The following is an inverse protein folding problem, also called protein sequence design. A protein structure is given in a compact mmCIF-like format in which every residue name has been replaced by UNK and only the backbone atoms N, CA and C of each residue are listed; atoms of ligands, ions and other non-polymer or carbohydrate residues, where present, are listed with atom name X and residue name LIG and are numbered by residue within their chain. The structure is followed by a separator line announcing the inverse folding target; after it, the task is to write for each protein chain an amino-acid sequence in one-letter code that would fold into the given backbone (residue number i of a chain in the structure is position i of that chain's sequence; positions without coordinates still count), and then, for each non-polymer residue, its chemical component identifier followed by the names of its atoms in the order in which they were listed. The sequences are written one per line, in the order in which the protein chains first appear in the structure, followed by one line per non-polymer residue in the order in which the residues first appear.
data_IF_842990197386
#
_entry.id   IF_842990197386
#
_cell.length_a   1.000
_cell.length_b   1.000
_cell.length_c   1.000
_cell.angle_alpha   90.00
_cell.angle_beta   90.00
_cell.angle_gamma   90.00
#
_symmetry.space_group_name_H-M   'P 1'
#
loop_
_entity.id
_entity.type
_entity.pdbx_description
1 polymer ?
#
# COMPACT_ATOMS: atom_id res chain seq x y z
N UNK A 1 -6.09 50.11 -11.08
CA UNK A 1 -5.58 48.53 -10.70
C UNK A 1 -4.95 47.55 -11.35
N UNK A 2 -3.65 47.81 -10.48
CA UNK A 2 -2.21 47.11 -10.96
C UNK A 2 -1.62 46.61 -10.00
N UNK A 3 -2.52 46.25 -8.45
CA UNK A 3 -1.31 45.56 -7.70
C UNK A 3 -1.97 44.43 -6.78
N UNK A 4 -3.01 43.61 -7.91
CA UNK A 4 -3.00 42.01 -7.28
C UNK A 4 -2.54 41.20 -8.05
N UNK A 5 -1.38 41.21 -9.07
CA UNK A 5 -1.15 40.04 -9.62
C UNK A 5 0.11 39.92 -9.28
N UNK A 6 1.27 40.85 -8.40
CA UNK A 6 1.96 40.53 -8.14
C UNK A 6 2.49 39.49 -6.98
N UNK A 7 0.89 39.42 -6.36
CA UNK A 7 1.15 38.56 -4.83
C UNK A 7 0.93 37.26 -4.91
N UNK A 8 0.07 36.55 -6.24
CA UNK A 8 -0.15 35.54 -6.71
C UNK A 8 1.03 34.81 -7.24
N UNK A 9 2.20 35.26 -7.57
CA UNK A 9 3.54 34.82 -8.42
C UNK A 9 4.04 34.50 -7.16
N UNK A 10 4.08 35.72 -6.52
CA UNK A 10 5.62 35.75 -5.58
C UNK A 10 5.02 34.50 -3.97
N UNK A 11 3.47 34.26 -3.98
CA UNK A 11 2.89 32.91 -3.26
C UNK A 11 3.71 31.62 -3.85
N UNK A 12 3.76 31.56 -4.93
CA UNK A 12 3.91 30.41 -5.62
C UNK A 12 5.33 29.67 -5.88
N UNK A 13 6.10 31.46 -5.71
CA UNK A 13 7.76 30.84 -5.57
C UNK A 13 7.75 30.39 -4.64
N UNK A 14 6.93 31.27 -3.33
CA UNK A 14 7.64 31.21 -2.01
C UNK A 14 7.05 29.65 -1.49
N UNK A 15 6.47 28.86 -2.05
CA UNK A 15 5.28 27.33 -1.72
C UNK A 15 6.23 26.56 -2.29
N UNK A 16 6.76 26.88 -3.35
CA UNK A 16 8.05 25.96 -3.95
C UNK A 16 9.09 25.67 -3.85
N UNK A 17 9.99 26.83 -2.93
CA UNK A 17 11.31 27.05 -2.55
C UNK A 17 10.99 26.39 -1.36
N UNK A 18 10.16 26.57 -0.55
CA UNK A 18 9.50 25.41 1.40
C UNK A 18 9.66 24.22 0.75
N UNK A 19 8.85 24.23 -0.34
CA UNK A 19 8.80 22.30 -0.34
C UNK A 19 10.02 21.67 -1.27
N UNK A 20 10.52 22.27 -1.50
CA UNK A 20 12.31 21.81 -2.21
C UNK A 20 13.19 21.89 -0.94
N UNK A 21 13.07 23.02 -0.01
CA UNK A 21 14.30 22.97 1.20
C UNK A 21 13.52 22.13 2.11
N UNK A 22 12.27 21.65 2.03
CA UNK A 22 11.94 20.42 3.40
C UNK A 22 12.49 19.54 2.91
N UNK A 23 12.63 18.70 1.62
CA UNK A 23 12.82 17.98 0.96
C UNK A 23 14.93 17.75 0.97
N UNK A 24 15.57 19.01 1.27
CA UNK A 24 16.96 18.93 1.53
C UNK A 24 17.20 18.77 2.98
N UNK A 25 16.38 19.43 3.72
CA UNK A 25 16.06 19.72 5.35
C UNK A 25 16.50 18.01 6.26
N UNK A 26 15.85 17.21 5.82
CA UNK A 26 15.94 16.02 6.51
C UNK A 26 17.28 15.47 6.64
N UNK A 27 18.52 15.87 5.73
CA UNK A 27 19.77 15.67 5.51
C UNK A 27 20.99 16.90 6.23
N UNK A 28 20.40 17.78 6.12
CA UNK A 28 21.61 18.87 6.45
C UNK A 28 20.80 19.72 7.77
N UNK A 29 21.76 20.12 8.82
CA UNK A 29 21.51 20.71 10.12
C UNK A 29 21.14 22.05 9.57
N UNK A 30 20.91 22.57 10.66
CA UNK A 30 20.35 24.40 10.44
C UNK A 30 20.72 25.27 9.48
N UNK A 31 22.02 25.21 9.42
CA UNK A 31 23.02 26.51 9.48
C UNK A 31 23.85 25.86 7.66
N UNK A 32 23.15 25.28 6.67
CA UNK A 32 23.04 24.91 5.76
C UNK A 32 21.96 25.83 4.79
N UNK A 33 21.85 26.61 4.73
CA UNK A 33 20.87 27.64 4.10
C UNK A 33 21.85 28.78 3.37
N UNK A 34 22.29 28.54 2.53
CA UNK A 34 22.81 29.35 1.44
C UNK A 34 22.71 28.98 0.08
N UNK A 35 21.66 29.61 -0.88
CA UNK A 35 21.37 29.59 -2.10
C UNK A 35 22.19 28.34 -2.90
N UNK A 36 21.68 27.81 -3.54
CA UNK A 36 21.75 27.10 -4.57
C UNK A 36 20.87 27.37 -5.84
N UNK A 37 21.25 27.40 -7.55
CA UNK A 37 20.92 27.19 -8.08
C UNK A 37 20.49 25.92 -9.27
N UNK A 38 19.62 25.52 -9.56
CA UNK A 38 19.38 23.82 -10.04
C UNK A 38 18.91 24.43 -11.46
N UNK A 39 19.64 24.22 -12.56
CA UNK A 39 19.34 24.49 -14.38
C UNK A 39 18.65 23.04 -14.99
N UNK A 40 17.46 22.80 -15.10
CA UNK A 40 17.24 21.41 -15.69
C UNK A 40 17.07 22.27 -17.32
N UNK A 41 17.74 21.14 -18.23
CA UNK A 41 17.09 21.71 -19.50
C UNK A 41 16.54 20.33 -19.96
N UNK A 42 15.46 20.35 -20.58
CA UNK A 42 14.66 19.71 -21.27
C UNK A 42 15.00 18.67 -22.41
N UNK A 43 15.48 17.73 -22.34
CA UNK A 43 15.69 16.66 -22.79
C UNK A 43 14.59 15.53 -23.24
N UNK A 44 14.70 14.75 -23.77
CA UNK A 44 13.96 12.97 -23.30
C UNK A 44 14.17 12.53 -22.53
N UNK A 45 15.37 12.63 -22.03
CA UNK A 45 16.23 11.72 -20.83
C UNK A 45 16.24 13.29 -19.44
N UNK A 46 15.22 13.02 -18.46
CA UNK A 46 15.72 14.27 -17.58
C UNK A 46 16.64 13.85 -16.78
N UNK A 47 17.86 14.94 -16.96
CA UNK A 47 19.47 14.95 -16.27
C UNK A 47 19.20 16.06 -15.80
N UNK A 48 19.34 16.07 -14.82
CA UNK A 48 19.68 17.17 -13.63
C UNK A 48 21.31 17.53 -13.94
N UNK A 49 21.61 18.79 -14.47
CA UNK A 49 23.12 19.56 -14.45
C UNK A 49 22.82 20.21 -13.01
N UNK A 50 23.95 19.90 -12.02
CA UNK A 50 24.23 20.86 -11.09
C UNK A 50 26.05 21.40 -11.73
N UNK A 51 25.99 22.57 -11.77
CA UNK A 51 27.69 23.37 -11.79
C UNK A 51 27.32 23.85 -10.70
N UNK A 52 28.64 24.10 -10.02
CA UNK A 52 29.77 24.70 -9.12
C UNK A 52 30.42 25.51 -9.20
N UNK A 53 30.87 26.33 -8.12
CA UNK A 53 31.73 27.36 -8.61
C UNK A 53 33.29 26.84 -9.30
N UNK A 54 33.35 26.05 -9.33
CA UNK A 54 34.59 25.15 -9.62
C UNK A 54 35.09 24.83 -10.85
N UNK A 55 34.24 25.15 -11.99
CA UNK A 55 33.93 24.77 -13.02
C UNK A 55 33.83 23.06 -13.52
N UNK A 56 33.54 22.62 -12.43
CA UNK A 56 33.34 21.26 -12.38
C UNK A 56 31.72 20.88 -12.72
N UNK A 57 31.17 20.19 -13.57
CA UNK A 57 29.87 20.16 -14.13
C UNK A 57 29.69 18.45 -14.00
N UNK A 58 28.87 18.25 -12.86
CA UNK A 58 28.42 16.90 -12.96
C UNK A 58 26.95 16.88 -12.92
N UNK A 59 26.95 15.56 -14.20
CA UNK A 59 25.44 15.25 -15.00
C UNK A 59 25.03 14.34 -14.45
N UNK A 60 24.38 14.24 -13.32
CA UNK A 60 23.35 13.12 -12.37
C UNK A 60 22.14 12.87 -13.54
N UNK A 61 22.25 11.47 -14.00
CA UNK A 61 21.48 11.21 -14.34
C UNK A 61 19.77 10.64 -13.75
N UNK A 62 18.55 10.04 -14.15
CA UNK A 62 17.58 10.00 -13.75
C UNK A 62 17.14 9.67 -12.07
N UNK A 63 17.78 9.38 -11.50
CA UNK A 63 17.67 8.43 -9.77
C UNK A 63 18.19 9.72 -9.35
N UNK A 64 17.42 10.49 -9.11
CA UNK A 64 17.66 11.08 -7.60
C UNK A 64 17.58 9.95 -6.10
N UNK A 65 17.06 8.84 -6.36
CA UNK A 65 17.20 7.98 -5.16
C UNK A 65 18.68 7.38 -4.50
N UNK A 66 19.16 7.21 -6.17
CA UNK A 66 20.73 6.30 -6.24
C UNK A 66 21.40 7.80 -5.71
N UNK A 67 21.16 8.46 -5.66
CA UNK A 67 21.96 10.02 -4.88
C UNK A 67 21.96 10.17 -3.34
N UNK A 68 20.61 9.82 -2.80
CA UNK A 68 20.49 10.01 -1.66
C UNK A 68 21.19 8.57 -0.85
N UNK A 69 20.94 7.48 -1.15
CA UNK A 69 21.38 6.42 -1.02
C UNK A 69 22.96 6.28 -0.88
N UNK A 70 23.47 7.07 -1.67
CA UNK A 70 25.07 7.24 -1.35
C UNK A 70 25.33 8.37 -1.16
N UNK A 71 24.77 9.50 -0.45
CA UNK A 71 24.87 10.34 0.38
C UNK A 71 24.63 10.13 2.08
N UNK A 72 24.19 8.85 2.04
CA UNK A 72 23.71 8.18 3.26
C UNK A 72 24.81 7.27 3.69
N UNK A 73 25.49 6.24 2.62
CA UNK A 73 27.04 5.83 3.49
C UNK A 73 28.01 6.19 3.44
N UNK A 74 28.17 7.39 3.25
CA UNK A 74 29.40 7.95 3.60
C UNK A 74 29.93 8.69 4.75
N UNK A 75 28.59 8.68 5.71
CA UNK A 75 28.75 9.32 7.34
C UNK A 75 29.42 8.26 8.47
N UNK A 76 30.20 7.46 7.66
CA UNK A 76 31.13 6.74 8.43
C UNK A 76 32.90 7.14 8.32
N UNK A 77 33.02 8.50 8.50
CA UNK A 77 34.46 8.45 8.80
C UNK A 77 34.39 9.98 8.91
N UNK A 78 34.56 10.91 10.44
CA UNK A 78 34.89 12.10 10.60
C UNK A 78 36.44 12.94 9.30
N UNK A 79 36.15 13.52 8.51
CA UNK A 79 36.74 14.50 7.88
C UNK A 79 36.19 15.35 7.58
N UNK A 80 36.16 16.77 8.65
CA UNK A 80 35.48 17.90 8.28
C UNK A 80 36.46 18.88 7.05
N UNK A 81 35.57 18.79 5.95
CA UNK A 81 36.18 19.75 4.96
C UNK A 81 34.97 20.81 4.70
N UNK A 82 35.65 22.26 4.72
CA UNK A 82 34.48 22.96 4.81
C UNK A 82 34.41 23.44 2.92
N UNK A 83 33.30 23.61 2.71
CA UNK A 83 32.78 23.83 1.49
C UNK A 83 31.85 25.08 1.66
N UNK A 84 31.93 26.13 1.31
CA UNK A 84 31.37 27.59 1.07
C UNK A 84 30.41 26.88 0.28
N UNK A 85 29.32 27.05 0.20
CA UNK A 85 28.05 27.04 -1.03
C UNK A 85 27.43 28.60 -1.24
N UNK A 86 27.47 28.82 -2.35
CA UNK A 86 27.09 29.89 -3.09
C UNK A 86 25.20 29.57 -3.84
N UNK A 87 24.62 30.44 -4.15
CA UNK A 87 23.05 30.55 -4.56
C UNK A 87 22.74 29.85 -5.80
N UNK A 88 21.73 28.89 -5.69
CA UNK A 88 21.07 28.26 -7.04
C UNK A 88 19.91 28.67 -7.49
N UNK A 89 19.41 28.96 -8.57
CA UNK A 89 17.98 28.73 -8.97
C UNK A 89 17.54 28.24 -9.91
N UNK A 90 16.57 27.56 -9.58
CA UNK A 90 15.80 26.92 -10.56
C UNK A 90 14.81 27.42 -10.97
N UNK A 91 14.73 27.92 -12.55
CA UNK A 91 13.76 27.76 -13.60
C UNK A 91 13.27 26.91 -14.31
N UNK A 92 11.48 26.37 -14.03
CA UNK A 92 11.48 25.42 -14.78
C UNK A 92 9.73 25.68 -15.75
N UNK A 93 10.22 25.29 -17.17
CA UNK A 93 8.87 26.36 -17.94
C UNK A 93 8.15 24.65 -17.69
N UNK A 94 7.42 24.78 -17.70
CA UNK A 94 5.73 23.70 -18.61
C UNK A 94 5.66 24.09 -19.69
N UNK A 95 6.12 23.62 -20.94
CA UNK A 95 5.11 23.71 -22.64
C UNK A 95 4.96 22.35 -22.59
N UNK A 96 3.43 22.55 -22.69
CA UNK A 96 2.62 21.33 -23.09
C UNK A 96 2.38 21.18 -24.55
N UNK A 97 2.36 19.96 -25.39
CA UNK A 97 2.67 20.45 -26.76
C UNK A 97 0.56 19.92 -26.73
N UNK A 98 0.08 20.61 -27.93
CA UNK A 98 -1.40 20.80 -28.06
C UNK A 98 -1.28 19.65 -29.25
N UNK A 99 -2.16 18.65 -29.48
CA UNK A 99 -2.37 17.65 -30.59
C UNK A 99 -3.74 18.50 -30.65
N UNK A 100 -3.98 18.94 -32.01
CA UNK A 100 -5.24 18.73 -32.78
C UNK A 100 -5.80 17.67 -33.35
N UNK A 101 -7.05 18.00 -32.84
CA UNK A 101 -8.10 16.89 -33.38
C UNK A 101 -8.61 17.34 -34.42
N UNK A 102 -8.44 16.56 -35.82
CA UNK A 102 -9.42 16.79 -36.78
C UNK A 102 -10.72 15.75 -36.95
N UNK A 103 -12.02 16.60 -36.97
CA UNK A 103 -13.23 16.12 -37.11
C UNK A 103 -13.67 15.77 -38.48
N UNK A 104 -14.39 14.33 -38.20
CA UNK A 104 -15.04 13.75 -39.59
C UNK A 104 -16.62 13.74 -39.12
N UNK A 105 -17.59 13.92 -39.37
CA UNK A 105 -19.19 14.11 -39.27
C UNK A 105 -19.53 12.66 -40.14
N UNK A 106 -20.66 12.18 -39.11
CA UNK A 106 -21.89 11.03 -39.71
C UNK A 106 -22.33 11.06 -40.84
N UNK A 107 -23.17 10.42 -41.22
CA UNK A 107 -24.65 10.36 -41.08
C UNK A 107 -25.34 9.33 -40.66
N UNK A 108 -26.72 9.65 -40.09
CA UNK A 108 -27.98 9.40 -39.93
C UNK A 108 -28.97 8.40 -40.81
N UNK A 109 -29.33 7.45 -40.42
CA UNK A 109 -30.84 7.18 -41.10
C UNK A 109 -31.72 6.55 -40.45
N UNK A 110 -32.84 7.23 -39.64
CA UNK A 110 -33.97 6.63 -39.70
C UNK A 110 -35.22 6.11 -40.85
N UNK A 111 -36.28 5.72 -41.03
CA UNK A 111 -37.11 5.69 -40.65
C UNK A 111 -37.99 4.60 -39.81
N UNK A 112 -39.57 5.12 -39.03
CA UNK A 112 -40.44 4.99 -38.81
C UNK A 112 -40.89 3.59 -39.12
N UNK A 113 -41.37 3.23 -37.81
CA UNK A 113 -43.25 3.51 -37.72
C UNK A 113 -44.22 1.99 -38.28
N UNK A 114 -45.01 1.57 -37.86
CA UNK A 114 -46.54 1.54 -37.91
C UNK A 114 -47.55 0.28 -37.29
N UNK A 115 -48.39 0.65 -36.38
CA UNK A 115 -49.43 0.31 -36.07
C UNK A 115 -50.25 -0.75 -35.22
N UNK A 116 -51.11 -0.58 -34.26
CA UNK A 116 -51.99 -1.34 -33.35
C UNK A 116 -53.05 -1.81 -34.42
N UNK A 117 -53.64 -2.78 -33.83
CA UNK A 117 -54.67 -2.59 -33.19
C UNK A 117 -55.68 -3.36 -32.27
N UNK A 118 -56.93 -2.59 -31.79
CA UNK A 118 -57.57 -2.70 -30.74
C UNK A 118 -58.24 -4.07 -30.87
N UNK A 119 -58.43 -4.73 -29.91
CA UNK A 119 -60.08 -5.62 -29.56
C UNK A 119 -60.36 -5.48 -27.57
N UNK A 120 -61.50 -4.72 -27.81
CA UNK A 120 -62.79 -5.18 -26.89
C UNK A 120 -62.81 -5.81 -25.94
N UNK A 121 -63.56 -4.99 -24.66
CA UNK A 121 -63.96 -5.67 -23.17
C UNK A 121 -64.67 -6.37 -22.92
N UNK A 122 -65.12 -7.14 -21.75
CA UNK A 122 -66.16 -7.69 -21.13
C UNK A 122 -66.21 -7.53 -19.88
N UNK A 123 -67.36 -7.58 -19.37
CA UNK A 123 -67.58 -7.17 -18.04
C UNK A 123 -67.21 -7.58 -16.71
N UNK A 124 -67.42 -7.11 -15.83
CA UNK A 124 -66.33 -7.02 -14.24
C UNK A 124 -67.73 -8.24 -13.52
N UNK A 125 -66.82 -8.90 -12.84
CA UNK A 125 -67.34 -9.65 -11.75
C UNK A 125 -66.98 -8.93 -10.51
N UNK A 126 -67.86 -8.07 -9.81
CA UNK A 126 -68.01 -7.82 -8.41
C UNK A 126 -67.08 -8.77 -7.10
N UNK A 127 -65.83 -8.37 -6.85
CA UNK A 127 -64.89 -9.13 -5.76
C UNK A 127 -65.27 -8.33 -3.89
N UNK A 128 -65.70 -8.99 -3.79
CA UNK A 128 -66.05 -8.97 -2.15
C UNK A 128 -64.23 -8.18 -1.67
N UNK A 129 -64.34 -7.32 -0.58
CA UNK A 129 -63.27 -6.96 -0.08
C UNK A 129 -62.22 -7.52 0.76
N UNK A 130 -61.06 -7.73 0.23
CA UNK A 130 -60.16 -8.87 0.50
C UNK A 130 -59.40 -7.61 2.02
N UNK A 131 -58.96 -8.35 3.74
CA UNK A 131 -58.78 -7.74 4.13
C UNK A 131 -57.24 -7.32 4.04
N UNK A 132 -56.99 -6.08 4.42
CA UNK A 132 -55.69 -5.64 4.31
C UNK A 132 -54.33 -5.87 4.61
N UNK A 133 -53.81 -6.78 4.19
CA UNK A 133 -52.75 -7.65 5.09
C UNK A 133 -51.83 -6.67 5.32
N UNK A 134 -51.64 -6.60 7.10
CA UNK A 134 -50.66 -5.37 7.76
C UNK A 134 -49.18 -5.58 6.54
N UNK A 135 -48.83 -4.90 6.10
CA UNK A 135 -46.84 -4.81 5.72
C UNK A 135 -46.72 -5.85 6.52
N UNK A 136 -45.83 -6.62 6.16
CA UNK A 136 -45.01 -7.94 6.58
C UNK A 136 -43.25 -6.63 6.74
N UNK A 137 -42.84 -6.72 7.94
CA UNK A 137 -41.65 -5.88 8.25
C UNK A 137 -40.37 -7.03 7.04
N UNK A 138 -40.39 -6.23 6.11
CA UNK A 138 -39.25 -6.57 5.03
C UNK A 138 -37.94 -6.76 5.97
N UNK A 139 -37.52 -8.11 6.86
CA UNK A 139 -36.43 -9.01 6.91
C UNK A 139 -35.15 -7.84 6.27
N UNK A 140 -34.09 -7.40 7.53
CA UNK A 140 -33.35 -6.61 7.01
C UNK A 140 -32.09 -7.43 6.16
N UNK A 141 -31.44 -7.10 5.16
CA UNK A 141 -30.47 -7.76 4.52
C UNK A 141 -29.82 -7.63 5.42
N UNK A 142 -28.76 -8.30 5.87
CA UNK A 142 -27.23 -8.45 6.42
C UNK A 142 -26.50 -9.06 5.57
N UNK A 143 -24.82 -8.20 5.34
CA UNK A 143 -24.03 -8.89 4.73
C UNK A 143 -23.04 -8.18 5.61
N UNK A 144 -21.79 -9.50 6.09
CA UNK A 144 -20.91 -9.30 7.35
C UNK A 144 -19.66 -9.66 6.07
N UNK A 145 -18.72 -9.15 5.72
CA UNK A 145 -17.17 -9.17 5.19
C UNK A 145 -16.31 -8.91 5.92
N UNK A 146 -15.44 -9.85 6.37
CA UNK A 146 -14.48 -9.66 7.20
C UNK A 146 -13.01 -9.38 6.27
N UNK A 147 -12.53 -8.75 6.30
CA UNK A 147 -10.54 -8.49 5.85
C UNK A 147 -9.88 -9.11 6.97
N UNK A 148 -9.12 -9.96 6.79
CA UNK A 148 -7.83 -10.13 7.81
C UNK A 148 -6.68 -9.46 6.42
N UNK A 149 -5.41 -9.01 7.21
CA UNK A 149 -4.68 -8.38 7.05
C UNK A 149 -3.07 -8.95 7.89
N UNK A 150 -2.00 -9.44 7.16
CA UNK A 150 -1.26 -9.32 7.80
C UNK A 150 0.03 -9.29 7.02
N UNK A 151 1.02 -8.93 7.39
CA UNK A 151 2.55 -8.18 7.37
C UNK A 151 3.37 -9.01 6.04
N UNK A 152 4.59 -8.24 6.56
CA UNK A 152 5.46 -8.04 5.41
C UNK A 152 6.03 -9.54 4.71
N UNK A 153 5.22 -10.32 3.54
CA UNK A 153 6.07 -11.35 2.95
C UNK A 153 6.92 -11.38 1.72
N UNK A 154 8.18 -11.92 2.54
CA UNK A 154 9.14 -12.05 1.46
C UNK A 154 9.63 -13.04 0.98
N UNK A 155 8.73 -14.25 -0.20
CA UNK A 155 9.19 -15.33 -0.28
C UNK A 155 10.20 -15.37 -1.25
N UNK A 156 11.19 -16.14 -0.38
CA UNK A 156 12.69 -15.77 -1.01
C UNK A 156 13.78 -15.11 0.20
N UNK A 157 15.28 -14.88 -0.26
CA UNK A 157 15.91 -14.26 0.33
C UNK A 157 16.75 -13.69 -0.32
N UNK A 158 17.98 -12.71 0.12
CA UNK A 158 18.58 -12.27 -0.15
C UNK A 158 19.80 -13.48 -1.06
N UNK A 159 20.55 -13.17 -1.94
CA UNK A 159 21.68 -14.52 -1.97
C UNK A 159 23.01 -14.54 -0.92
N UNK A 160 23.12 -13.53 -0.73
CA UNK A 160 23.70 -12.59 0.83
C UNK A 160 23.68 -13.71 1.82
N UNK A 161 22.01 -13.87 1.97
CA UNK A 161 21.81 -14.55 3.01
C UNK A 161 22.90 -16.32 3.66
N UNK A 162 23.01 -15.88 4.80
CA UNK A 162 23.94 -17.84 5.00
C UNK A 162 22.89 -19.09 4.39
N UNK A 163 23.74 -19.38 3.40
CA UNK A 163 23.52 -20.70 3.14
C UNK A 163 22.38 -22.10 3.95
N UNK A 164 21.88 -22.95 4.00
CA UNK A 164 21.36 -23.70 5.24
C UNK A 164 20.28 -23.22 5.75
N UNK A 165 20.30 -22.17 6.36
CA UNK A 165 19.04 -21.39 6.96
C UNK A 165 18.28 -20.45 6.12
N UNK A 166 18.37 -20.31 4.97
CA UNK A 166 17.65 -18.96 4.42
C UNK A 166 16.64 -19.43 4.25
N UNK A 167 15.26 -18.69 3.43
CA UNK A 167 13.78 -18.95 2.60
C UNK A 167 14.41 -20.66 1.68
N UNK A 168 15.53 -20.33 1.17
CA UNK A 168 15.74 -21.14 -0.31
C UNK A 168 16.08 -22.56 0.18
N UNK A 169 16.74 -22.54 1.42
CA UNK A 169 17.13 -23.91 2.20
C UNK A 169 15.77 -24.35 3.13
N UNK A 170 15.13 -23.34 3.12
CA UNK A 170 13.82 -23.89 4.40
C UNK A 170 12.84 -24.47 3.14
N UNK A 171 12.44 -24.03 2.05
CA UNK A 171 11.95 -24.25 0.92
C UNK A 171 12.26 -25.84 0.26
N UNK A 172 13.29 -25.73 0.10
CA UNK A 172 13.84 -27.36 -0.23
C UNK A 172 14.32 -28.50 0.95
N UNK A 173 13.94 -28.11 1.83
CA UNK A 173 14.12 -29.06 2.83
C UNK A 173 12.33 -29.48 2.88
N UNK A 174 11.04 -28.83 2.65
CA UNK A 174 10.23 -29.12 3.06
C UNK A 174 10.00 -29.62 1.77
N UNK A 175 10.36 -28.99 0.72
CA UNK A 175 9.30 -29.56 -0.80
C UNK A 175 7.64 -28.96 -0.94
N UNK A 176 7.13 -28.74 -0.16
CA UNK A 176 5.40 -28.26 0.06
C UNK A 176 5.38 -26.90 0.52
N UNK A 177 4.91 -26.06 -0.72
CA UNK A 177 4.33 -25.00 -0.34
C UNK A 177 3.80 -24.32 0.47
N UNK A 178 2.80 -26.05 1.64
CA UNK A 178 1.55 -25.43 2.14
C UNK A 178 2.15 -25.39 4.18
N UNK A 179 3.52 -25.59 4.47
CA UNK A 179 4.52 -25.37 5.07
C UNK A 179 4.45 -23.96 5.39
N UNK A 180 4.57 -22.98 5.01
CA UNK A 180 4.90 -21.88 5.46
C UNK A 180 3.36 -21.08 6.25
N UNK A 181 2.12 -21.23 5.66
CA UNK A 181 1.19 -21.01 6.39
C UNK A 181 0.22 -21.48 6.56
N UNK A 182 0.81 -23.00 7.31
CA UNK A 182 0.14 -23.89 7.72
C UNK A 182 -0.67 -23.86 9.23
N UNK A 183 0.36 -23.07 10.18
CA UNK A 183 -0.80 -22.31 11.10
C UNK A 183 -1.48 -21.67 11.31
N UNK A 184 -1.59 -20.79 10.03
CA UNK A 184 -2.90 -19.57 9.88
C UNK A 184 -3.82 -19.80 8.91
N UNK A 185 -3.36 -20.92 7.65
CA UNK A 185 -4.15 -20.94 7.14
C UNK A 185 -5.59 -21.39 7.34
N UNK A 186 -6.14 -21.77 8.57
CA UNK A 186 -7.65 -22.24 8.91
C UNK A 186 -7.97 -20.77 9.59
N UNK A 187 -7.13 -19.67 9.45
CA UNK A 187 -7.62 -18.25 9.63
C UNK A 187 -8.26 -17.90 8.93
N UNK A 188 -7.27 -17.86 7.86
CA UNK A 188 -7.64 -16.92 6.33
C UNK A 188 -8.67 -17.55 5.53
N UNK A 189 -8.79 -18.79 5.89
CA UNK A 189 -9.97 -19.72 5.39
C UNK A 189 -11.40 -19.84 6.06
N UNK A 190 -11.56 -18.66 7.08
CA UNK A 190 -13.09 -18.51 7.68
C UNK A 190 -13.21 -17.05 6.81
N UNK A 191 -12.54 -16.23 6.62
CA UNK A 191 -12.72 -14.53 6.57
C UNK A 191 -12.99 -14.29 4.65
N UNK A 192 -13.22 -13.47 4.46
CA UNK A 192 -14.13 -13.08 2.92
C UNK A 192 -12.75 -12.80 2.17
N UNK A 193 -11.83 -11.88 2.75
CA UNK A 193 -10.40 -11.55 2.26
C UNK A 193 -9.29 -11.44 2.68
N UNK A 194 -7.97 -12.36 2.56
CA UNK A 194 -7.01 -12.26 2.94
C UNK A 194 -6.18 -11.36 2.17
N UNK A 195 -5.42 -10.41 3.12
CA UNK A 195 -4.25 -9.17 2.49
C UNK A 195 -3.23 -9.13 3.03
N UNK A 196 -1.81 -9.43 2.41
CA UNK A 196 -0.29 -9.33 2.75
C UNK A 196 0.39 -8.49 1.58
N UNK A 197 1.57 -7.80 2.55
CA UNK A 197 2.60 -6.70 1.16
C UNK A 197 3.55 -8.02 1.23
N UNK A 198 3.25 -8.02 -0.33
CA UNK A 198 4.38 -9.18 -0.67
C UNK A 198 5.95 -7.99 -1.10
N UNK A 199 6.70 -8.20 -0.41
CA UNK A 199 8.08 -7.31 -0.12
C UNK A 199 9.30 -8.28 -0.83
N UNK A 200 9.28 -7.85 -2.32
CA UNK A 200 10.46 -8.54 -2.97
C UNK A 200 9.63 -8.92 -3.97
N UNK A 201 10.61 -9.65 -4.75
CA UNK A 201 10.22 -10.15 -6.30
C UNK A 201 10.30 -11.81 -6.25
N UNK A 202 9.29 -12.23 -7.65
CA UNK A 202 9.08 -13.37 -8.12
C UNK A 202 9.92 -13.56 -9.70
N UNK A 203 11.33 -13.64 -9.64
CA UNK A 203 11.95 -14.09 -10.86
C UNK A 203 13.38 -14.54 -10.61
N UNK A 204 13.74 -15.46 -11.79
CA UNK A 204 14.72 -15.88 -12.61
C UNK A 204 16.31 -15.02 -12.55
N UNK A 205 15.87 -13.75 -12.75
CA UNK A 205 16.88 -12.73 -13.18
C UNK A 205 18.07 -12.85 -11.82
N UNK A 206 18.80 -12.81 -12.58
CA UNK A 206 20.56 -12.87 -11.65
C UNK A 206 20.67 -11.57 -11.06
N UNK A 207 20.98 -10.16 -12.02
CA UNK A 207 21.10 -8.75 -11.72
C UNK A 207 21.03 -8.32 -11.12
N UNK A 208 20.86 -8.12 -9.44
CA UNK A 208 20.88 -7.56 -8.35
C UNK A 208 20.99 -5.90 -8.31
N UNK A 209 20.29 -5.46 -7.80
CA UNK A 209 20.04 -3.95 -7.44
C UNK A 209 21.27 -3.48 -6.37
N UNK A 210 22.15 -2.49 -6.38
CA UNK A 210 23.00 -2.24 -5.52
C UNK A 210 22.38 -1.28 -4.52
N UNK A 211 21.99 -2.63 -3.62
CA UNK A 211 21.69 -2.10 -2.33
C UNK A 211 21.58 -2.92 -1.00
N UNK A 212 21.56 -2.97 -0.32
CA UNK A 212 22.11 -3.62 1.29
C UNK A 212 21.29 -4.76 1.35
N UNK A 213 19.94 -5.00 0.79
CA UNK A 213 18.78 -6.10 1.03
C UNK A 213 18.39 -5.98 -0.23
N UNK A 214 18.45 -7.36 -0.73
CA UNK A 214 17.62 -7.29 -2.50
C UNK A 214 17.20 -8.81 -2.61
N UNK A 215 15.78 -8.93 -2.03
CA UNK A 215 15.07 -10.13 -2.11
C UNK A 215 14.41 -11.13 -3.40
N UNK A 216 14.48 -11.87 -3.98
CA UNK A 216 14.30 -12.61 -5.15
C UNK A 216 13.35 -14.15 -4.33
N UNK A 217 12.74 -14.59 -4.88
CA UNK A 217 12.17 -15.81 -5.15
C UNK A 217 11.91 -16.40 -6.34
N UNK A 218 11.97 -17.97 -6.30
CA UNK A 218 11.19 -18.25 -7.40
C UNK A 218 9.76 -18.31 -7.92
N UNK A 219 9.67 -17.93 -9.29
CA UNK A 219 8.33 -18.07 -9.40
C UNK A 219 7.05 -18.35 -9.25
N UNK A 220 7.47 -20.13 -9.08
CA UNK A 220 6.87 -20.94 -8.30
C UNK A 220 6.48 -20.85 -6.39
N UNK A 221 6.72 -19.74 -6.05
CA UNK A 221 6.80 -20.01 -4.61
C UNK A 221 5.70 -18.84 -4.51
N UNK A 222 5.07 -18.43 -5.53
CA UNK A 222 3.39 -18.06 -5.18
C UNK A 222 2.31 -18.77 -4.84
N UNK A 223 2.69 -20.04 -4.99
CA UNK A 223 1.49 -21.32 -4.15
C UNK A 223 1.89 -21.23 -3.20
N UNK A 224 2.87 -20.72 -2.73
CA UNK A 224 2.90 -20.57 -0.86
C UNK A 224 2.04 -19.70 -0.42
N UNK A 225 1.53 -18.75 -1.02
CA UNK A 225 0.25 -17.82 -0.32
C UNK A 225 -0.69 -18.14 -0.85
N UNK A 226 -1.11 -18.82 -2.10
CA UNK A 226 -2.61 -19.42 -2.86
C UNK A 226 -2.57 -20.64 -1.93
N UNK A 227 -1.73 -21.63 -1.28
CA UNK A 227 -1.95 -22.86 -0.34
C UNK A 227 -2.33 -22.03 0.26
N UNK A 228 -1.94 -20.86 1.21
CA UNK A 228 -2.26 -20.28 2.58
C UNK A 228 -3.45 -19.23 2.64
N UNK A 229 -4.34 -19.74 1.50
CA UNK A 229 -5.26 -18.62 1.38
C UNK A 229 -5.37 -17.78 1.66
N UNK A 230 -4.01 -16.83 1.19
CA UNK A 230 -4.11 -15.07 1.00
C UNK A 230 -4.73 -15.23 -0.78
N UNK A 231 -5.76 -14.04 -0.43
CA UNK A 231 -7.23 -14.13 -1.94
C UNK A 231 -6.11 -13.16 -2.48
N UNK A 232 -5.30 -11.93 -2.03
CA UNK A 232 -4.67 -10.80 -2.87
C UNK A 232 -2.99 -10.34 -1.79
N UNK A 233 -2.44 -9.58 -2.67
CA UNK A 233 -1.33 -8.62 -2.42
C UNK A 233 -1.19 -7.23 -2.51
N UNK A 234 -0.86 -6.35 -1.78
CA UNK A 234 -0.11 -5.13 -2.26
C UNK A 234 1.27 -5.52 -2.65
N UNK A 235 2.02 -4.58 -3.68
CA UNK A 235 3.03 -4.76 -4.23
C UNK A 235 3.52 -3.32 -4.70
N UNK A 236 3.50 -2.41 -3.65
CA UNK A 236 4.13 -1.67 -3.90
C UNK A 236 5.05 -1.07 -2.80
N UNK A 237 6.31 -1.54 -2.65
CA UNK A 237 7.28 -1.36 -1.76
C UNK A 237 8.68 -1.00 -2.38
N UNK A 238 9.68 -1.10 -1.67
CA UNK A 238 11.03 -0.42 -1.58
C UNK A 238 11.68 -1.55 -2.30
N UNK A 239 11.26 -3.48 -2.41
CA UNK A 239 12.11 -4.26 -2.52
C UNK A 239 11.03 -5.27 -4.29
N UNK A 240 10.06 -4.04 -4.72
CA UNK A 240 9.50 -4.51 -5.92
C UNK A 240 10.88 -4.51 -6.68
N UNK A 241 11.71 -3.91 -7.21
CA UNK A 241 12.49 -3.80 -8.21
C UNK A 241 14.20 -4.35 -7.88
N UNK A 242 14.22 -5.11 -6.90
CA UNK A 242 15.19 -5.68 -6.36
C UNK A 242 16.38 -6.50 -7.46
N UNK A 243 15.96 -6.82 -8.19
CA UNK A 243 16.57 -7.49 -9.78
C UNK A 243 16.18 -6.51 -10.82
N UNK A 244 16.13 -5.47 -10.88
CA UNK A 244 15.63 -4.32 -11.81
C UNK A 244 14.45 -4.73 -12.23
N UNK A 245 13.64 -3.45 -13.27
CA UNK A 245 12.01 -3.46 -13.52
C UNK A 245 12.31 -4.77 -14.62
N UNK A 246 12.83 -5.07 -14.48
CA UNK A 246 12.28 -6.48 -15.25
C UNK A 246 11.59 -7.77 -14.30
N UNK A 247 12.32 -7.40 -13.11
CA UNK A 247 11.81 -8.02 -12.19
C UNK A 247 10.23 -8.19 -11.59
N UNK A 248 10.50 -6.98 -11.92
CA UNK A 248 9.09 -6.26 -11.05
C UNK A 248 7.98 -6.68 -12.59
N UNK A 249 8.73 -6.88 -13.54
CA UNK A 249 7.42 -6.71 -14.76
C UNK A 249 7.24 -8.66 -14.64
N UNK A 250 8.31 -9.26 -14.07
CA UNK A 250 8.49 -10.78 -14.08
C UNK A 250 7.67 -11.24 -13.11
N UNK A 251 7.52 -10.33 -11.69
CA UNK A 251 6.50 -10.67 -10.85
C UNK A 251 4.71 -10.26 -10.99
N UNK A 252 4.81 -8.81 -11.97
CA UNK A 252 3.49 -9.21 -12.63
C UNK A 252 2.95 -10.01 -13.30
N UNK A 253 3.70 -10.65 -13.83
CA UNK A 253 3.33 -11.83 -14.89
C UNK A 253 3.01 -13.15 -14.21
N UNK A 254 3.50 -13.71 -13.16
CA UNK A 254 3.32 -14.38 -12.12
C UNK A 254 1.95 -14.29 -11.66
N UNK A 255 1.74 -13.24 -10.87
CA UNK A 255 0.23 -12.65 -10.20
C UNK A 255 -0.69 -13.13 -11.42
N UNK A 256 -0.66 -12.23 -12.46
CA UNK A 256 -1.37 -12.44 -13.82
C UNK A 256 -1.97 -13.63 -13.96
N UNK A 257 -0.44 -14.71 -14.29
CA UNK A 257 -0.72 -15.83 -14.58
C UNK A 257 -1.44 -17.10 -13.76
N UNK A 258 -0.85 -16.76 -12.58
CA UNK A 258 -1.96 -17.21 -11.87
C UNK A 258 -3.44 -17.05 -11.12
N UNK A 259 -3.56 -15.49 -11.85
CA UNK A 259 -5.12 -15.22 -11.04
C UNK A 259 -4.99 -14.40 -9.88
N UNK A 260 -3.95 -14.16 -9.16
CA UNK A 260 -3.49 -13.22 -8.38
C UNK A 260 -3.56 -11.81 -7.74
N UNK A 261 -4.56 -11.13 -7.80
CA UNK A 261 -5.55 -9.95 -7.48
C UNK A 261 -4.37 -9.40 -6.46
N UNK A 262 -4.28 -7.87 -7.06
CA UNK A 262 -2.77 -7.43 -6.53
C UNK A 262 -3.13 -5.73 -6.84
N UNK A 263 -2.83 -4.80 -5.87
CA UNK A 263 -2.60 -3.65 -5.77
C UNK A 263 -1.42 -2.99 -6.36
N UNK A 264 -0.90 -2.17 -6.91
CA UNK A 264 0.86 -1.80 -7.44
C UNK A 264 0.66 -0.24 -7.57
N UNK A 265 1.62 0.26 -8.00
CA UNK A 265 2.51 1.99 -7.68
C UNK A 265 1.00 2.02 -9.52
N UNK A 266 0.17 2.61 -8.58
CA UNK A 266 -1.60 3.62 -9.57
C UNK A 266 -2.48 2.29 -10.07
N UNK A 267 -2.29 0.95 -10.03
CA UNK A 267 -3.03 -0.22 -10.67
C UNK A 267 -4.15 -0.58 -9.44
N UNK A 268 -5.19 -0.78 -9.54
CA UNK A 268 -6.03 -0.74 -8.37
C UNK A 268 -6.34 -2.26 -8.52
N UNK A 269 -6.79 -2.84 -7.68
CA UNK A 269 -7.68 -3.97 -7.90
C UNK A 269 -8.85 -4.26 -7.45
N UNK A 270 -10.15 -4.83 -7.47
CA UNK A 270 -11.02 -5.03 -7.12
C UNK A 270 -11.55 -7.12 -6.81
N UNK A 271 -11.48 -7.39 -5.70
CA UNK A 271 -11.73 -8.50 -5.20
C UNK A 271 -13.03 -8.88 -4.76
N UNK A 272 -14.12 -9.72 -5.62
CA UNK A 272 -15.53 -10.01 -5.10
C UNK A 272 -16.05 -11.08 -4.32
N UNK A 273 -16.44 -10.78 -3.21
CA UNK A 273 -16.85 -11.75 -1.87
C UNK A 273 -18.10 -11.43 -1.69
N UNK A 274 -19.50 -12.17 -1.85
CA UNK A 274 -20.90 -12.31 -0.67
C UNK A 274 -21.33 -10.87 -1.57
N UNK A 275 -21.11 -10.94 -2.93
CA UNK A 275 -21.77 -9.90 -3.81
C UNK A 275 -21.56 -8.61 -3.33
N UNK A 276 -19.99 -8.08 -2.60
CA UNK A 276 -19.36 -6.87 -2.77
C UNK A 276 -17.99 -7.30 -3.37
N UNK A 277 -18.07 -5.64 -3.71
CA UNK A 277 -17.06 -4.93 -4.48
C UNK A 277 -15.93 -4.58 -3.38
N UNK A 278 -14.59 -5.48 -3.58
CA UNK A 278 -13.23 -4.75 -2.29
C UNK A 278 -12.56 -3.99 -3.45
N UNK A 279 -12.40 -2.63 -3.27
CA UNK A 279 -11.60 -2.43 -4.01
C UNK A 279 -10.06 -2.31 -2.77
N UNK A 280 -9.15 -1.86 -3.58
CA UNK A 280 -7.70 -2.39 -3.40
C UNK A 280 -6.48 -1.40 -4.30
N UNK A 281 -6.07 -0.44 -3.22
CA UNK A 281 -4.68 0.41 -3.64
C UNK A 281 -3.35 0.29 -2.60
N UNK A 282 -2.27 0.45 -3.74
CA UNK A 282 -0.98 -0.13 -2.62
C UNK A 282 -0.48 1.34 -2.98
N UNK A 283 0.73 1.97 -2.10
CA UNK A 283 1.04 2.72 -2.66
C UNK A 283 2.85 2.42 -1.70
N UNK A 284 3.79 3.10 -2.09
CA UNK A 284 5.07 3.29 -1.31
C UNK A 284 5.54 4.64 -0.80
N UNK A 285 5.67 4.66 0.60
CA UNK A 285 5.43 6.11 1.35
C UNK A 285 6.97 6.50 0.99
N UNK A 286 7.97 5.83 0.58
CA UNK A 286 8.89 5.99 0.79
C UNK A 286 9.55 6.51 -0.67
N UNK A 287 8.84 6.90 -1.68
CA UNK A 287 8.74 7.61 -2.77
C UNK A 287 7.89 9.04 -2.48
N UNK A 288 7.99 9.40 -1.33
CA UNK A 288 7.22 10.23 -0.97
C UNK A 288 6.02 10.67 -0.71
N UNK A 289 5.61 11.42 -0.03
CA UNK A 289 4.07 11.97 0.34
C UNK A 289 3.38 12.01 -0.61
N UNK A 290 3.50 12.83 -1.42
CA UNK A 290 3.27 13.79 -2.97
C UNK A 290 2.51 12.47 -4.04
N UNK A 291 4.02 11.78 -4.02
CA UNK A 291 3.41 10.52 -4.82
C UNK A 291 2.15 9.31 -4.47
N UNK A 292 2.47 9.26 -3.09
CA UNK A 292 1.53 8.31 -2.70
C UNK A 292 0.34 9.26 -2.47
N UNK A 293 -0.26 10.43 -2.31
CA UNK A 293 -1.26 10.57 -2.54
C UNK A 293 -1.86 10.81 -3.83
N UNK A 294 -1.25 10.98 -4.64
CA UNK A 294 -1.59 11.23 -6.24
C UNK A 294 -1.93 9.46 -6.22
N UNK A 295 -1.39 8.81 -6.48
CA UNK A 295 -1.51 7.27 -7.37
C UNK A 295 -3.13 6.99 -5.81
N UNK A 296 -3.27 7.33 -4.06
CA UNK A 296 -4.27 7.60 -3.65
C UNK A 296 -5.58 8.32 -4.14
N UNK A 297 -5.30 9.71 -4.59
CA UNK A 297 -6.10 10.22 -5.04
C UNK A 297 -6.86 9.29 -6.64
N UNK A 298 -6.45 8.77 -7.43
CA UNK A 298 -6.35 8.55 -8.81
C UNK A 298 -6.79 6.92 -8.35
N UNK A 299 -6.22 6.27 -7.77
CA UNK A 299 -6.91 4.42 -7.50
C UNK A 299 -8.21 4.90 -6.73
N UNK A 300 -8.38 6.15 -5.49
CA UNK A 300 -9.99 5.87 -4.75
C UNK A 300 -10.75 6.44 -6.25
N UNK A 301 -10.40 7.37 -7.22
CA UNK A 301 -11.47 7.66 -8.46
C UNK A 301 -11.74 6.64 -9.15
N UNK A 302 -10.82 6.00 -9.52
CA UNK A 302 -11.11 4.24 -10.24
C UNK A 302 -12.18 3.68 -9.80
N UNK A 303 -11.82 3.20 -8.26
CA UNK A 303 -12.53 2.36 -7.58
C UNK A 303 -13.88 2.90 -7.17
N UNK A 304 -14.29 4.35 -7.24
CA UNK A 304 -15.37 4.63 -7.00
C UNK A 304 -16.52 4.16 -8.76
N UNK A 305 -16.03 4.85 -10.04
CA UNK A 305 -16.16 4.57 -11.02
C UNK A 305 -16.22 2.83 -11.10
N UNK A 306 -15.39 2.11 -10.50
CA UNK A 306 -15.63 0.61 -10.77
C UNK A 306 -17.14 0.34 -9.87
N UNK A 307 -17.40 0.75 -9.24
CA UNK A 307 -18.71 1.00 -7.82
C UNK A 307 -18.11 -0.18 -6.34
N UNK A 308 -16.65 0.22 -5.84
CA UNK A 308 -16.46 -0.39 -5.05
C UNK A 308 -17.26 -0.19 -3.82
N UNK A 309 -17.73 -1.35 -3.27
CA UNK A 309 -18.08 -1.27 -1.90
C UNK A 309 -17.46 -0.42 -0.90
N UNK A 310 -16.29 -1.35 -0.62
CA UNK A 310 -14.97 -0.78 0.20
C UNK A 310 -13.82 -0.59 -0.20
N UNK A 311 -12.99 0.03 0.13
CA UNK A 311 -11.91 0.41 -0.39
C UNK A 311 -10.59 0.31 0.66
N UNK A 312 -9.68 -0.62 0.57
CA UNK A 312 -8.56 -0.52 1.28
C UNK A 312 -7.40 0.18 0.53
N UNK A 313 -6.77 1.03 1.81
CA UNK A 313 -5.20 1.05 1.09
C UNK A 313 -4.03 0.46 1.77
N UNK A 314 -2.74 -0.33 1.32
CA UNK A 314 -1.70 -0.26 1.97
C UNK A 314 -1.26 0.41 1.23
N UNK A 315 -0.11 0.36 2.71
CA UNK A 315 0.76 1.84 2.65
C UNK A 315 2.31 0.85 3.09
N UNK A 316 3.24 1.09 2.12
CA UNK A 316 4.53 0.94 2.81
C UNK A 316 5.47 1.86 3.17
N UNK A 317 5.49 2.51 4.21
CA UNK A 317 6.02 3.70 4.65
C UNK A 317 6.55 3.65 6.05
N UNK A 318 7.31 4.29 6.69
CA UNK A 318 8.19 4.87 8.02
C UNK A 318 9.35 4.24 8.20
N UNK A 319 9.79 4.15 9.54
CA UNK A 319 11.43 4.08 9.47
C UNK A 319 11.10 1.78 10.18
N UNK A 320 12.26 1.53 9.39
CA UNK A 320 12.85 0.16 10.25
C UNK A 320 12.81 0.16 11.60
N UNK A 321 12.69 -1.07 11.94
CA UNK A 321 12.77 -1.44 13.47
C UNK A 321 12.61 -0.08 14.48
N UNK A 322 11.72 0.30 14.25
CA UNK A 322 11.04 1.23 15.52
C UNK A 322 9.44 1.37 15.33
N UNK A 323 8.75 1.48 16.98
CA UNK A 323 7.75 1.04 16.88
C UNK A 323 7.30 2.90 17.47
N UNK A 324 7.92 3.82 16.81
CA UNK A 324 7.50 5.13 16.49
C UNK A 324 6.56 5.47 15.09
N UNK A 325 5.45 6.17 15.26
CA UNK A 325 5.05 6.27 14.14
C UNK A 325 5.06 7.47 13.51
N UNK A 326 5.77 7.55 12.07
CA UNK A 326 6.02 9.14 12.09
C UNK A 326 5.10 9.91 11.07
N UNK A 327 5.56 11.23 10.70
CA UNK A 327 4.81 12.21 10.18
C UNK A 327 4.28 11.73 8.84
N UNK A 328 5.05 10.92 8.26
CA UNK A 328 5.04 10.57 6.92
C UNK A 328 3.78 9.27 6.57
N UNK A 329 4.33 8.64 7.71
CA UNK A 329 3.19 7.55 7.35
C UNK A 329 1.86 8.19 8.48
N UNK A 330 1.63 8.70 8.80
CA UNK A 330 0.28 9.92 9.14
C UNK A 330 -0.26 10.62 8.14
N UNK A 331 0.34 11.62 7.72
CA UNK A 331 -0.03 12.11 6.33
C UNK A 331 -0.61 11.51 5.18
N UNK A 332 0.06 10.07 5.23
CA UNK A 332 -0.33 9.56 3.51
C UNK A 332 -1.81 8.90 3.99
N UNK A 333 -1.46 7.69 5.63
CA UNK A 333 -3.27 7.14 6.17
C UNK A 333 -3.78 8.13 6.65
N UNK A 334 -3.97 9.24 6.62
CA UNK A 334 -5.21 10.15 6.95
C UNK A 334 -5.14 10.81 5.79
N UNK A 335 -4.44 11.11 4.67
CA UNK A 335 -5.04 11.68 3.56
C UNK A 335 -5.69 10.44 2.75
N UNK A 336 -5.61 9.03 2.56
CA UNK A 336 -6.24 7.89 2.21
C UNK A 336 -7.68 7.99 2.77
N UNK A 337 -8.04 8.26 4.29
CA UNK A 337 -9.04 8.25 4.85
C UNK A 337 -9.97 9.20 4.76
N UNK A 338 -9.48 10.17 4.47
CA UNK A 338 -10.32 11.90 3.96
C UNK A 338 -10.82 11.36 2.75
N UNK A 339 -9.69 10.62 1.67
CA UNK A 339 -10.37 10.86 0.65
C UNK A 339 -11.31 9.48 -0.03
N UNK A 340 -11.35 8.52 1.51
CA UNK A 340 -12.64 7.92 1.14
C UNK A 340 -12.29 6.38 1.74
N UNK A 341 -10.95 6.16 1.91
CA UNK A 341 -10.11 4.93 1.92
C UNK A 341 -11.32 4.32 3.41
N UNK A 342 -11.76 3.13 3.64
CA UNK A 342 -12.28 2.28 4.75
C UNK A 342 -11.41 1.54 6.07
N UNK A 343 -10.25 1.47 5.34
CA UNK A 343 -9.47 0.86 5.90
C UNK A 343 -7.96 1.17 5.30
N UNK A 344 -6.53 1.52 6.12
CA UNK A 344 -5.26 1.62 5.77
C UNK A 344 -4.88 0.97 6.52
N UNK A 345 -4.10 -0.03 6.22
CA UNK A 345 -3.21 -1.03 6.46
C UNK A 345 -1.52 -0.47 5.78
N UNK A 346 -0.31 -0.68 7.00
CA UNK A 346 0.97 -0.26 7.13
C UNK A 346 1.72 -1.04 7.23
N UNK A 347 2.98 -1.21 6.52
CA UNK A 347 3.74 -2.12 6.59
C UNK A 347 5.36 -1.21 6.16
N UNK A 348 6.14 -1.81 6.25
CA UNK A 348 7.62 -1.33 6.06
C UNK A 348 8.68 -1.64 7.57
N UNK A 349 7.62 -0.97 8.90
CA UNK A 349 8.74 -0.74 9.49
C UNK A 349 9.11 -1.99 10.36
N UNK A 350 8.83 -3.53 9.89
CA UNK A 350 9.45 -4.46 10.19
C UNK A 350 8.76 -4.91 11.69
N UNK A 351 8.10 -4.04 12.51
CA UNK A 351 7.70 -3.91 13.64
C UNK A 351 6.77 -3.35 14.19
N UNK A 352 5.65 -4.16 15.26
CA UNK A 352 4.60 -3.95 15.36
C UNK A 352 4.59 -1.96 15.73
N UNK A 353 3.38 -1.63 15.48
CA UNK A 353 3.00 0.11 15.54
C UNK A 353 1.61 0.17 16.05
N UNK A 354 1.05 1.06 16.26
CA UNK A 354 -0.13 1.44 16.64
C UNK A 354 -1.04 1.65 16.12
N UNK A 355 -2.58 1.18 16.25
CA UNK A 355 -3.77 1.45 15.28
C UNK A 355 -4.93 2.53 15.71
N UNK A 356 -4.71 2.69 14.63
CA UNK A 356 -6.19 4.70 15.02
C UNK A 356 -7.06 4.47 14.51
N UNK A 357 -8.30 5.11 15.04
CA UNK A 357 -9.66 5.09 14.25
C UNK A 357 -9.66 6.78 14.14
N UNK A 358 -9.48 6.82 12.90
CA UNK A 358 -9.81 8.18 11.96
C UNK A 358 -10.60 8.40 11.12
N UNK A 359 -11.70 9.27 11.47
CA UNK A 359 -12.51 9.76 10.79
C UNK A 359 -13.94 8.63 10.47
N UNK A 360 -13.56 7.52 11.27
CA UNK A 360 -14.60 6.19 10.85
C UNK A 360 -14.07 5.15 10.48
N UNK A 361 -12.96 5.21 9.90
CA UNK A 361 -11.70 3.71 9.47
C UNK A 361 -11.11 3.56 10.31
N UNK A 362 -10.00 2.40 10.86
CA UNK A 362 -8.88 2.08 11.21
C UNK A 362 -7.94 2.12 9.82
N UNK A 363 -6.72 2.80 10.88
CA UNK A 363 -5.24 2.82 10.24
C UNK A 363 -4.24 1.72 11.34
N UNK A 364 -4.15 0.93 10.51
CA UNK A 364 -3.10 0.10 11.28
C UNK A 364 -1.64 0.43 10.42
N UNK A 365 -0.79 0.84 11.45
CA UNK A 365 0.15 1.73 11.46
C UNK A 365 1.62 0.56 11.01
N UNK A 366 1.70 -0.55 11.11
CA UNK A 366 2.55 -1.59 10.91
C UNK A 366 2.43 -2.93 11.45
N UNK A 367 1.59 -4.07 10.53
CA UNK A 367 1.46 -5.14 10.67
C UNK A 367 2.88 -5.67 11.47
N UNK A 368 4.04 -5.42 10.87
CA UNK A 368 5.43 -6.08 11.21
C UNK A 368 5.69 -6.87 9.84
N UNK A 369 7.02 -8.15 10.08
CA UNK A 369 7.17 -8.80 9.15
C UNK A 369 6.38 -10.16 9.28
N UNK A 370 5.62 -11.03 8.78
CA UNK A 370 4.92 -12.47 8.55
C UNK A 370 5.64 -13.53 7.70
N UNK A 371 5.37 -13.81 6.96
CA UNK A 371 6.22 -14.85 6.22
C UNK A 371 7.70 -14.33 5.28
N UNK A 372 8.79 -13.78 6.38
CA UNK A 372 9.61 -12.93 5.79
C UNK A 372 11.10 -13.97 5.59
N UNK A 373 11.56 -14.02 4.27
CA UNK A 373 12.79 -14.23 4.29
C UNK A 373 13.73 -13.58 4.34
N UNK A 374 13.52 -12.21 4.67
CA UNK A 374 14.64 -10.82 4.08
C UNK A 374 15.84 -11.30 5.83
N UNK A 375 15.23 -12.35 6.72
CA UNK A 375 16.34 -12.61 8.15
C UNK A 375 15.53 -13.79 8.67
N UNK A 376 16.72 -14.28 8.68
CA UNK A 376 16.98 -15.98 9.58
C UNK A 376 17.03 -15.68 10.46
N UNK A 377 16.76 -14.69 11.18
CA UNK A 377 16.44 -14.62 12.76
C UNK A 377 16.10 -13.54 13.43
N UNK A 378 15.38 -12.58 13.44
CA UNK A 378 15.12 -11.58 13.75
C UNK A 378 14.81 -11.18 15.52
N UNK A 379 15.19 -9.86 15.53
CA UNK A 379 15.41 -10.14 16.98
C UNK A 379 13.72 -9.96 17.60
N UNK A 380 12.74 -9.26 16.84
CA UNK A 380 11.33 -9.35 17.00
C UNK A 380 10.59 -9.93 16.02
N UNK A 381 10.28 -10.93 16.64
CA UNK A 381 9.80 -12.20 16.08
C UNK A 381 8.15 -12.03 16.43
N UNK A 382 7.93 -10.63 17.04
CA UNK A 382 5.99 -10.55 16.96
C UNK A 382 5.51 -9.98 15.63
N UNK A 383 4.33 -10.32 15.42
CA UNK A 383 3.97 -10.26 14.26
C UNK A 383 1.48 -10.57 14.93
N UNK A 384 1.18 -9.63 14.29
CA UNK A 384 -0.48 -10.34 14.39
C UNK A 384 -1.17 -10.54 12.76
N UNK A 385 -2.38 -11.07 12.80
CA UNK A 385 -3.12 -10.85 11.80
C UNK A 385 -4.11 -9.85 12.65
N UNK A 386 -4.29 -9.14 11.35
CA UNK A 386 -5.67 -7.87 11.80
C UNK A 386 -6.90 -8.02 10.93
N UNK A 387 -8.02 -8.24 12.12
CA UNK A 387 -9.52 -8.73 11.18
C UNK A 387 -10.08 -7.31 11.55
N UNK A 388 -10.93 -7.15 10.41
CA UNK A 388 -11.83 -6.24 10.57
C UNK A 388 -13.36 -6.53 9.79
N UNK A 389 -14.55 -6.66 10.46
CA UNK A 389 -15.67 -7.29 9.86
C UNK A 389 -16.66 -5.85 9.58
N UNK A 390 -16.92 -5.65 8.35
CA UNK A 390 -17.23 -4.86 7.83
C UNK A 390 -19.21 -5.21 7.76
N UNK A 391 -20.36 -4.29 8.18
CA UNK A 391 -21.41 -4.55 8.19
C UNK A 391 -22.32 -4.16 7.19
N UNK A 392 -23.13 -4.55 6.41
CA UNK A 392 -23.89 -3.69 5.32
C UNK A 392 -25.32 -4.21 5.76
N UNK A 393 -26.10 -3.31 6.04
CA UNK A 393 -27.79 -3.88 6.34
C UNK A 393 -28.29 -2.97 5.07
N UNK A 394 -29.10 -3.73 4.21
CA UNK A 394 -29.99 -3.38 3.09
C UNK A 394 -28.83 -2.57 2.17
N UNK A 395 -27.74 -3.36 2.00
CA UNK A 395 -26.85 -2.74 1.16
C UNK A 395 -25.87 -1.76 1.36
N UNK A 396 -26.48 -0.96 2.30
CA UNK A 396 -25.67 0.34 3.17
C UNK A 396 -24.50 -0.12 3.86
N UNK A 397 -23.36 0.34 3.93
CA UNK A 397 -22.45 0.01 5.23
C UNK A 397 -22.34 0.48 6.30
N UNK A 398 -22.77 -0.15 7.00
CA UNK A 398 -22.77 0.99 8.62
C UNK A 398 -21.15 0.62 9.29
N UNK A 399 -21.29 2.18 10.65
CA UNK A 399 -20.28 2.35 11.34
C UNK A 399 -19.91 0.93 12.27
N UNK A 400 -19.01 0.16 11.97
CA UNK A 400 -18.65 -0.79 12.67
C UNK A 400 -17.27 -0.10 13.42
N UNK A 401 -17.39 -1.13 14.91
CA UNK A 401 -15.90 -1.13 16.19
C UNK A 401 -15.61 -2.69 15.80
N UNK A 402 -15.91 -3.61 15.00
CA UNK A 402 -15.53 -5.20 15.64
C UNK A 402 -14.08 -5.33 14.07
N UNK A 403 -13.15 -4.87 15.00
CA UNK A 403 -11.75 -5.25 14.88
C UNK A 403 -11.58 -6.31 15.92
N UNK A 404 -10.53 -7.22 15.62
CA UNK A 404 -9.54 -7.78 16.59
C UNK A 404 -8.32 -7.85 15.68
N UNK A 405 -7.19 -7.70 16.77
CA UNK A 405 -5.94 -8.43 16.58
C UNK A 405 -5.85 -10.04 16.84
N UNK A 406 -4.89 -11.10 16.33
CA UNK A 406 -4.81 -12.66 16.37
C UNK A 406 -2.90 -12.06 16.82
N UNK A 407 -2.78 -12.07 17.89
CA UNK A 407 -1.16 -12.29 17.98
C UNK A 407 -0.54 -13.48 17.90
N UNK A 408 0.76 -13.23 16.59
CA UNK A 408 1.13 -14.38 16.15
C UNK A 408 2.99 -14.15 16.28
N UNK A 409 3.62 -14.54 15.88
CA UNK A 409 5.15 -14.85 15.59
C UNK A 409 5.19 -15.32 14.02
N UNK A 410 6.74 -14.67 13.37
CA UNK A 410 7.16 -14.28 11.99
C UNK A 410 7.34 -16.19 12.11
N UNK A 411 7.44 -17.22 13.19
CA UNK A 411 7.93 -18.31 13.34
C UNK A 411 7.18 -19.07 14.25
N UNK A 412 7.09 -20.63 13.83
CA UNK A 412 6.68 -21.57 15.05
C UNK A 412 8.19 -22.03 16.03
N UNK A 413 9.22 -21.59 15.29
CA UNK A 413 10.52 -21.51 16.22
C UNK A 413 11.06 -20.54 17.18
N UNK A 414 11.35 -20.80 18.39
CA UNK A 414 12.28 -19.24 19.09
C UNK A 414 13.31 -19.36 18.71
N UNK A 415 14.50 -20.08 18.51
CA UNK A 415 15.61 -20.14 17.87
C UNK A 415 16.08 -19.39 16.87
N UNK A 416 14.86 -19.77 16.04
CA UNK A 416 15.25 -19.72 13.95
C UNK A 416 14.14 -19.15 13.91
N UNK A 417 13.97 -17.94 12.51
CA UNK A 417 13.22 -18.31 11.64
C UNK A 417 12.93 -19.06 10.79
N UNK A 418 12.09 -20.15 11.28
CA UNK A 418 11.55 -21.20 10.23
C UNK A 418 10.64 -21.23 9.11
N UNK A 419 10.89 -19.47 8.78
CA UNK A 419 9.37 -18.95 8.12
C UNK A 419 8.25 -19.27 8.01
N UNK A 420 7.52 -20.04 9.07
CA UNK A 420 5.91 -20.15 9.52
C UNK A 420 5.60 -19.52 10.36
N UNK A 421 4.54 -18.21 10.07
CA UNK A 421 3.62 -17.50 10.79
C UNK A 421 3.22 -18.55 11.51
N UNK A 422 3.06 -18.49 13.36
CA UNK A 422 2.24 -18.97 14.09
C UNK A 422 1.27 -18.19 15.25
N UNK A 423 0.14 -18.46 14.66
CA UNK A 423 -0.67 -17.91 16.27
C UNK A 423 0.11 -18.35 17.72
N UNK A 424 0.56 -16.68 18.68
CA UNK A 424 1.21 -16.84 19.44
C UNK A 424 0.02 -17.41 20.91
N UNK A 425 0.89 -18.36 21.55
CA UNK A 425 -0.31 -19.12 22.95
C UNK A 425 0.48 -18.22 23.73
N UNK A 426 -0.28 -18.68 24.95
CA UNK A 426 0.21 -18.30 26.53
C UNK A 426 1.17 -16.79 26.79
N UNK A 427 2.44 -17.16 27.21
CA UNK A 427 3.01 -15.69 27.86
C UNK A 427 3.35 -14.78 26.45
N UNK A 428 3.63 -15.64 25.43
CA UNK A 428 4.15 -14.75 24.09
C UNK A 428 2.52 -14.07 23.74
N UNK A 429 1.74 -14.39 23.72
CA UNK A 429 0.18 -14.08 23.38
C UNK A 429 -0.01 -13.24 24.59
N UNK A 430 -0.33 -12.64 25.71
CA UNK A 430 -0.35 -12.05 26.35
C UNK A 430 0.82 -11.02 26.46
N UNK A 431 2.11 -10.89 26.33
CA UNK A 431 3.02 -9.68 25.51
C UNK A 431 2.43 -9.32 24.26
N UNK A 432 2.43 -9.92 23.48
CA UNK A 432 2.21 -8.95 22.14
C UNK A 432 0.50 -8.49 22.40
N UNK A 433 -0.59 -8.73 22.88
CA UNK A 433 -1.57 -7.80 23.44
C UNK A 433 -1.22 -7.18 24.10
N UNK A 434 -0.42 -6.66 25.26
CA UNK A 434 0.51 -5.85 25.97
C UNK A 434 1.26 -4.91 25.50
N UNK A 435 1.65 -5.06 24.34
CA UNK A 435 2.42 -4.34 23.36
C UNK A 435 1.54 -3.60 22.44
N UNK A 436 0.44 -4.24 21.84
CA UNK A 436 -0.61 -3.53 21.36
C UNK A 436 -1.20 -2.77 21.91
N UNK A 437 -1.32 -2.56 23.18
CA UNK A 437 -1.89 -2.04 23.95
C UNK A 437 -1.28 -0.53 24.15
N UNK A 438 -0.27 -0.91 24.99
CA UNK A 438 1.01 0.29 24.74
C UNK A 438 1.07 0.63 24.02
N UNK A 439 1.18 0.57 22.45
CA UNK A 439 0.80 1.30 21.34
C UNK A 439 -0.32 2.01 20.67
N UNK A 440 -1.49 1.38 21.30
CA UNK A 440 -2.84 1.98 20.46
C UNK A 440 -3.16 3.16 21.86
N UNK A 441 -2.65 2.98 22.95
CA UNK A 441 -2.76 3.87 24.18
C UNK A 441 -3.26 5.60 23.64
N UNK A 442 -2.35 6.05 22.40
CA UNK A 442 -2.33 7.20 22.39
C UNK A 442 -3.66 7.62 21.46
N UNK A 443 -4.21 6.55 20.57
CA UNK A 443 -5.47 6.41 20.12
C UNK A 443 -6.28 5.95 21.03
N UNK A 444 -6.50 5.27 21.99
CA UNK A 444 -7.80 5.06 22.81
C UNK A 444 -8.39 4.25 22.66
N UNK A 445 -7.42 2.90 22.08
CA UNK A 445 -7.95 1.43 21.47
C UNK A 445 -7.29 0.54 22.75
N UNK A 446 -8.21 -0.10 23.32
CA UNK A 446 -7.50 -1.33 24.07
C UNK A 446 -7.88 -2.48 23.90
N UNK A 447 -7.25 -3.46 23.28
CA UNK A 447 -7.52 -5.23 23.17
C UNK A 447 -7.81 -6.19 24.64
N UNK A 448 -8.74 -6.83 24.62
CA UNK A 448 -9.28 -7.93 25.27
C UNK A 448 -8.00 -9.02 25.19
N UNK A 449 -7.97 -9.94 25.98
CA UNK A 449 -6.73 -10.68 25.97
C UNK A 449 -7.70 -12.13 25.09
N UNK A 450 -8.69 -11.96 24.32
CA UNK A 450 -9.02 -12.68 23.05
C UNK A 450 -8.73 -11.67 21.64
N UNK A 451 -8.15 -10.67 21.97
CA UNK A 451 -7.40 -9.67 20.80
C UNK A 451 -8.68 -8.92 20.11
N UNK A 452 -9.74 -9.03 20.96
CA UNK A 452 -10.92 -8.21 20.22
C UNK A 452 -11.23 -6.97 21.06
N UNK A 453 -11.64 -5.53 20.76
CA UNK A 453 -11.13 -4.40 20.78
C UNK A 453 -12.13 -4.31 22.00
N UNK A 454 -11.85 -3.17 23.07
CA UNK A 454 -13.09 -3.14 24.39
C UNK A 454 -13.65 -2.16 23.84
#
# INVERSE_FOLDING_TARGET
MKKKHTNHTLKKAISLTAATTVLCTGIFTPDFFSTQSVTAKNTSQKTITVTDNSSTTTTLGTNITQFIDKAVDTNTTNTTTNVTAKSTTINIQDTMPTTDTTTTEAPASTPAATKKPTSTKKPAATKKPVAAKKPQKKKSNITKITISAAGDCTLGSDYKSPSGVNFYAKYNEKKDPSYFFKNVKSIFKKDNLTLVNFEGTLTKRTTRADKTFAFKGNPSYLKILQQGNVDAVSFANNHCRDYGEGSYNDTIAVFNKNKMPFASYGKVSVYRTKGKKIGMIAVNGLDGVSSSERFINSGIKKLKKKKADLIVVSMHAGIEKTSVINDVQKTIAHYAVKKGANLVLGHHPHTLQGIEKYKGAYIVYSLANFCFGGNTNPADKDTMIFQQTFTFKNKKLKKTKDIKIIPCKVSSSNSINNYQPTPAKGAAKKRIIAKMNRFCKPYNLKFKNNGKLR
#
